data_IF_123831037201
#
_entry.id   IF_123831037201
#
_cell.length_a   1.000
_cell.length_b   1.000
_cell.length_c   1.000
_cell.angle_alpha   90.00
_cell.angle_beta   90.00
_cell.angle_gamma   90.00
#
_symmetry.space_group_name_H-M   'P 1'
#
loop_
_entity.id
_entity.type
_entity.pdbx_description
1 polymer ?
#
# COMPACT_ATOMS: atom_id res chain seq x y z
N UNK A 1 19.19 -75.42 28.62
CA UNK A 1 20.04 -74.87 27.37
C UNK A 1 19.40 -73.51 26.95
N UNK A 2 19.84 -72.26 26.53
CA UNK A 2 19.57 -71.11 26.41
C UNK A 2 19.88 -70.83 25.18
N UNK A 3 19.05 -70.57 23.73
CA UNK A 3 18.93 -70.27 22.99
C UNK A 3 18.83 -68.70 22.69
N UNK A 4 19.76 -68.16 22.82
CA UNK A 4 19.62 -66.40 22.73
C UNK A 4 19.88 -66.70 20.80
N UNK A 5 18.34 -65.67 20.40
CA UNK A 5 18.40 -65.13 19.01
C UNK A 5 18.31 -63.72 19.16
N UNK A 6 19.77 -63.26 18.75
CA UNK A 6 20.05 -61.79 18.67
C UNK A 6 19.52 -61.20 17.02
N UNK A 7 18.23 -60.95 16.50
CA UNK A 7 18.27 -60.22 15.29
C UNK A 7 18.65 -58.24 15.35
N UNK A 8 19.71 -58.44 14.35
CA UNK A 8 20.31 -57.79 14.05
C UNK A 8 19.69 -56.79 13.25
N UNK A 9 18.81 -55.25 14.19
CA UNK A 9 18.43 -54.79 13.20
C UNK A 9 19.25 -53.86 11.96
N UNK A 10 19.49 -54.02 10.69
CA UNK A 10 20.28 -53.11 10.16
C UNK A 10 19.73 -51.61 9.83
N UNK A 11 20.21 -50.87 10.91
CA UNK A 11 19.57 -49.02 10.21
C UNK A 11 20.67 -48.89 8.96
N UNK A 12 19.50 -48.70 7.76
CA UNK A 12 20.47 -47.92 6.74
C UNK A 12 19.71 -46.65 6.81
N UNK A 13 20.94 -45.56 7.34
CA UNK A 13 21.36 -44.66 7.27
C UNK A 13 20.97 -44.12 5.61
N UNK A 14 20.13 -43.43 4.72
CA UNK A 14 19.78 -42.43 4.18
C UNK A 14 20.46 -41.55 4.47
N UNK A 15 21.63 -40.70 4.34
CA UNK A 15 22.07 -39.38 4.30
C UNK A 15 21.24 -38.68 3.44
N UNK A 16 20.55 -38.01 3.46
CA UNK A 16 19.47 -36.99 2.16
C UNK A 16 20.69 -35.74 2.86
N UNK A 17 21.91 -35.69 1.45
CA UNK A 17 22.32 -34.44 2.16
C UNK A 17 21.36 -32.73 1.27
N UNK A 18 21.03 -32.24 2.26
CA UNK A 18 20.29 -31.21 1.53
C UNK A 18 21.23 -30.43 1.08
N UNK A 19 21.13 -30.39 -0.06
CA UNK A 19 22.27 -29.12 -0.24
C UNK A 19 21.35 -27.74 0.11
N UNK A 20 22.30 -26.78 1.42
CA UNK A 20 21.79 -25.32 1.01
C UNK A 20 20.77 -25.11 -0.53
N UNK A 21 19.82 -24.67 -0.35
CA UNK A 21 18.68 -23.92 -1.47
C UNK A 21 19.90 -22.18 -1.35
N UNK A 22 20.78 -22.52 -1.85
CA UNK A 22 21.14 -20.70 -2.13
C UNK A 22 19.92 -20.06 -2.24
N UNK A 23 19.41 -19.40 -0.98
CA UNK A 23 18.79 -18.20 -1.58
C UNK A 23 19.40 -17.72 -2.52
N UNK A 24 18.93 -18.13 -3.34
CA UNK A 24 19.05 -16.91 -4.37
C UNK A 24 18.62 -15.79 -4.14
N UNK A 25 19.63 -14.46 -3.64
CA UNK A 25 19.60 -13.56 -3.44
C UNK A 25 18.75 -12.54 -4.37
N UNK A 26 17.34 -12.38 -4.29
CA UNK A 26 16.11 -11.30 -5.17
C UNK A 26 17.30 -10.21 -4.65
N UNK A 27 18.28 -9.73 -5.38
CA UNK A 27 18.43 -8.09 -5.10
C UNK A 27 17.87 -7.18 -5.31
N UNK A 28 17.52 -6.62 -4.09
CA UNK A 28 16.28 -5.79 -3.42
C UNK A 28 16.24 -4.97 -4.73
N UNK A 29 15.74 -4.36 -5.74
CA UNK A 29 15.86 -3.38 -6.60
C UNK A 29 15.49 -2.46 -5.72
N UNK A 30 16.40 -2.12 -5.28
CA UNK A 30 16.80 -0.42 -4.60
C UNK A 30 17.16 0.25 -5.30
N UNK A 31 16.49 1.45 -4.93
CA UNK A 31 16.21 2.65 -5.58
C UNK A 31 17.87 3.00 -5.91
N UNK A 32 18.38 3.04 -7.12
CA UNK A 32 19.94 3.99 -7.08
C UNK A 32 20.06 4.89 -6.39
N UNK A 33 20.84 5.03 -5.93
CA UNK A 33 21.22 6.15 -4.84
C UNK A 33 20.67 7.69 -5.33
N UNK A 34 20.87 8.23 -6.86
CA UNK A 34 20.77 9.15 -7.76
C UNK A 34 19.13 8.91 -7.86
N UNK A 35 18.25 8.22 -8.17
CA UNK A 35 17.13 8.00 -8.15
C UNK A 35 16.38 8.66 -7.00
N UNK A 36 16.70 7.99 -6.22
CA UNK A 36 16.07 8.23 -4.50
C UNK A 36 16.42 9.85 -4.09
N UNK A 37 17.74 10.33 -4.59
CA UNK A 37 17.47 11.68 -4.39
C UNK A 37 16.71 12.44 -5.27
N UNK A 38 16.15 12.00 -6.42
CA UNK A 38 15.57 12.56 -7.32
C UNK A 38 13.93 12.52 -7.26
N UNK A 39 13.46 11.58 -6.93
CA UNK A 39 12.12 11.69 -6.30
C UNK A 39 12.80 12.12 -4.50
N UNK A 40 13.05 11.80 -3.72
CA UNK A 40 13.15 13.04 -2.60
C UNK A 40 13.14 14.66 -2.97
N UNK A 41 14.08 15.20 -3.83
CA UNK A 41 14.07 16.48 -4.31
C UNK A 41 12.43 16.72 -4.76
N UNK A 42 11.77 15.85 -5.47
CA UNK A 42 11.13 16.26 -5.64
C UNK A 42 9.30 16.13 -4.45
N UNK A 43 9.24 15.30 -3.59
CA UNK A 43 8.87 15.46 -2.49
C UNK A 43 8.95 16.34 -1.86
N UNK A 44 10.44 17.11 -1.37
CA UNK A 44 10.65 18.24 -0.85
C UNK A 44 9.66 19.79 -1.33
N UNK A 45 9.89 19.90 -2.67
CA UNK A 45 9.24 20.36 -3.56
C UNK A 45 7.75 20.58 -3.17
N UNK A 46 7.14 19.19 -2.98
CA UNK A 46 5.38 19.08 -2.81
C UNK A 46 5.20 19.55 -1.56
N UNK A 47 6.12 19.47 -0.65
CA UNK A 47 6.00 20.19 0.59
C UNK A 47 5.85 21.50 0.35
N UNK A 48 6.59 22.39 0.01
CA UNK A 48 6.97 23.87 0.12
C UNK A 48 6.03 23.98 -0.76
N UNK A 49 5.57 23.96 -1.84
CA UNK A 49 4.37 24.07 -2.73
C UNK A 49 3.13 23.82 -1.52
N UNK A 50 2.89 23.03 -0.90
CA UNK A 50 1.79 22.54 -0.01
C UNK A 50 1.62 23.59 1.19
N UNK A 51 3.01 23.99 1.60
CA UNK A 51 3.18 24.94 2.76
C UNK A 51 3.03 26.56 2.40
N UNK A 52 3.21 26.88 1.40
CA UNK A 52 2.53 27.76 0.83
C UNK A 52 0.93 27.94 -0.06
N UNK A 53 0.43 27.45 -0.16
CA UNK A 53 -0.78 26.90 -0.14
C UNK A 53 -1.51 27.27 1.11
N UNK A 54 -1.06 26.08 1.63
CA UNK A 54 -1.70 26.10 3.69
C UNK A 54 -1.83 27.46 3.66
N UNK A 55 -0.84 28.31 4.28
CA UNK A 55 -0.51 29.44 4.72
C UNK A 55 -1.66 30.56 3.73
N UNK A 56 -1.15 30.83 2.69
CA UNK A 56 -2.40 31.72 1.50
C UNK A 56 -3.75 31.51 1.75
N UNK A 57 -4.15 30.02 2.45
CA UNK A 57 -5.79 29.20 2.33
C UNK A 57 -6.16 29.84 3.59
N UNK A 58 -4.90 29.76 4.50
CA UNK A 58 -5.43 29.72 6.28
C UNK A 58 -5.69 28.45 6.57
N UNK A 59 -5.01 27.46 6.35
CA UNK A 59 -5.37 26.34 6.72
C UNK A 59 -4.56 25.71 7.81
N UNK A 60 -4.94 24.95 8.49
CA UNK A 60 -4.03 24.06 10.08
C UNK A 60 -3.16 23.18 9.14
N UNK A 61 -1.80 23.59 10.02
CA UNK A 61 -0.52 22.38 10.29
C UNK A 61 -1.15 20.95 10.62
N UNK A 62 -1.02 20.29 9.48
CA UNK A 62 -0.99 18.83 10.01
C UNK A 62 0.37 18.24 11.45
N UNK A 63 -0.47 17.97 12.06
CA UNK A 63 0.55 17.68 13.63
C UNK A 63 1.00 16.13 13.79
N UNK A 64 -0.20 15.23 13.23
CA UNK A 64 0.06 13.64 13.32
C UNK A 64 2.00 13.56 12.98
N UNK A 65 2.31 12.52 14.01
CA UNK A 65 3.42 12.44 13.55
C UNK A 65 3.84 11.05 12.64
N UNK A 66 5.18 11.15 12.05
CA UNK A 66 5.78 10.48 11.25
C UNK A 66 4.97 9.07 11.80
N UNK A 67 4.65 8.23 10.62
CA UNK A 67 4.66 6.90 10.96
C UNK A 67 5.92 6.44 10.83
N UNK A 68 6.23 5.19 11.87
CA UNK A 68 7.09 4.13 12.30
C UNK A 68 7.14 3.23 11.37
N UNK A 69 7.94 3.83 10.13
CA UNK A 69 8.45 2.45 9.16
C UNK A 69 9.34 2.01 8.48
N UNK A 70 9.90 0.72 8.67
CA UNK A 70 10.87 0.31 8.10
C UNK A 70 11.04 -0.60 7.03
N UNK A 71 12.07 -0.81 6.15
CA UNK A 71 11.70 -1.69 4.78
C UNK A 71 10.71 -1.27 4.00
N UNK A 72 10.93 0.15 3.51
CA UNK A 72 9.80 0.81 2.42
C UNK A 72 10.74 0.06 1.49
N UNK A 73 9.97 -0.22 -0.20
CA UNK A 73 9.97 -0.25 -1.38
C UNK A 73 9.53 0.96 -2.40
N UNK A 74 10.40 1.24 -3.55
CA UNK A 74 9.89 1.95 -4.47
C UNK A 74 8.36 1.76 -4.55
N UNK A 75 7.86 0.17 -4.99
CA UNK A 75 6.56 0.41 -4.76
C UNK A 75 5.72 1.04 -3.84
N UNK A 76 5.85 0.84 -2.77
CA UNK A 76 4.89 1.24 -1.39
C UNK A 76 5.05 2.81 -2.30
N UNK A 77 6.44 3.53 -1.84
CA UNK A 77 6.49 5.08 -2.28
C UNK A 77 5.58 5.33 -3.12
N UNK A 78 5.56 4.89 -4.68
CA UNK A 78 5.12 4.78 -5.49
C UNK A 78 3.59 4.73 -5.63
N UNK A 79 2.60 3.82 -4.70
CA UNK A 79 1.50 3.93 -4.54
C UNK A 79 1.01 4.83 -3.51
N UNK A 80 1.45 5.19 -2.36
CA UNK A 80 1.61 7.04 -1.84
C UNK A 80 1.36 7.48 -2.79
N UNK A 81 2.58 8.18 -3.97
CA UNK A 81 2.50 8.89 -4.72
C UNK A 81 1.11 9.08 -5.55
N UNK A 82 0.68 7.78 -5.67
CA UNK A 82 -0.73 7.60 -6.42
C UNK A 82 -2.29 8.21 -5.26
N UNK A 83 -1.99 7.66 -4.11
CA UNK A 83 -2.79 8.43 -3.55
C UNK A 83 -2.55 9.93 -3.06
N UNK A 84 -1.80 10.44 -3.18
CA UNK A 84 -1.33 12.33 -3.15
C UNK A 84 -1.91 12.44 -4.56
N UNK A 85 -1.32 12.35 -5.26
CA UNK A 85 -1.82 12.73 -6.81
C UNK A 85 -3.56 12.75 -6.66
N UNK A 86 -4.39 11.75 -6.21
CA UNK A 86 -5.70 11.60 -6.12
C UNK A 86 -6.35 13.28 -5.36
N UNK A 87 -5.56 13.32 -4.52
CA UNK A 87 -5.80 14.53 -3.50
C UNK A 87 -5.65 15.63 -4.18
N UNK A 88 -4.02 15.72 -5.02
CA UNK A 88 -3.86 16.77 -5.56
C UNK A 88 -4.31 17.15 -6.62
N UNK A 89 -5.29 16.23 -7.56
CA UNK A 89 -6.37 16.32 -8.54
C UNK A 89 -7.32 16.73 -8.43
N UNK A 90 -7.58 15.96 -7.12
CA UNK A 90 -8.85 17.02 -6.47
C UNK A 90 -8.80 18.29 -6.36
N UNK A 91 -7.98 18.42 -5.40
CA UNK A 91 -7.26 19.79 -4.88
C UNK A 91 -7.82 20.76 -6.55
N UNK A 92 -7.24 20.36 -7.31
CA UNK A 92 -7.10 21.24 -8.87
C UNK A 92 -8.64 20.77 -9.05
N UNK A 93 -9.05 19.88 -9.02
CA UNK A 93 -10.44 20.18 -9.73
C UNK A 93 -11.67 21.44 -8.34
N UNK A 94 -11.23 21.31 -7.40
CA UNK A 94 -11.92 22.27 -6.80
C UNK A 94 -12.05 23.68 -6.96
N UNK A 95 -10.73 24.07 -7.32
CA UNK A 95 -10.38 25.25 -7.57
C UNK A 95 -10.10 25.98 -9.27
N UNK A 96 -10.03 25.26 -10.00
CA UNK A 96 -9.66 24.69 -11.61
C UNK A 96 -10.71 24.14 -12.34
N UNK A 97 -11.41 23.24 -11.43
CA UNK A 97 -12.41 22.38 -12.60
C UNK A 97 -12.02 21.65 -13.38
N UNK A 98 -10.75 21.76 -13.27
CA UNK A 98 -9.97 20.90 -14.47
C UNK A 98 -9.44 19.43 -13.43
N UNK A 99 -9.55 18.52 -14.67
CA UNK A 99 -9.15 16.74 -14.12
C UNK A 99 -7.50 16.23 -14.49
N UNK A 100 -7.24 15.51 -13.92
CA UNK A 100 -6.11 15.12 -14.72
C UNK A 100 -5.86 13.58 -14.63
N UNK A 101 -5.42 12.84 -15.50
CA UNK A 101 -5.29 11.31 -15.34
C UNK A 101 -3.81 10.98 -15.31
N UNK A 102 -3.43 10.24 -14.50
CA UNK A 102 -2.21 10.02 -14.26
C UNK A 102 -1.92 8.89 -15.37
N UNK A 103 -0.75 8.38 -15.77
CA UNK A 103 -0.51 7.51 -16.08
C UNK A 103 -0.02 6.18 -15.42
N UNK A 104 -1.00 4.84 -15.83
CA UNK A 104 -0.90 4.10 -14.93
C UNK A 104 0.73 3.51 -15.66
N UNK A 105 2.04 2.90 -15.09
CA UNK A 105 3.07 2.15 -15.25
C UNK A 105 2.32 0.95 -16.22
N UNK A 106 3.67 0.72 -17.12
CA UNK A 106 3.67 0.05 -17.91
C UNK A 106 4.07 -1.50 -17.66
N UNK A 107 3.49 -2.14 -17.32
CA UNK A 107 4.01 -3.20 -16.84
C UNK A 107 3.68 -4.37 -15.55
N UNK A 108 4.45 -4.98 -14.71
CA UNK A 108 3.87 -5.85 -13.26
C UNK A 108 4.69 -4.74 -12.36
N UNK A 109 6.14 -4.83 -12.93
CA UNK A 109 6.45 -3.87 -11.78
C UNK A 109 7.08 -2.10 -11.76
N UNK A 110 6.90 -2.20 -10.77
CA UNK A 110 6.85 -0.28 -10.38
C UNK A 110 8.43 0.21 -10.19
N UNK A 111 8.88 1.17 -11.14
CA UNK A 111 9.92 1.07 -11.14
C UNK A 111 10.60 2.50 -10.27
N UNK A 112 11.73 2.94 -9.97
CA UNK A 112 12.21 4.12 -9.60
C UNK A 112 11.68 5.64 -10.30
N UNK A 113 11.59 5.14 -11.73
CA UNK A 113 11.73 6.33 -13.13
C UNK A 113 9.71 6.47 -12.91
N UNK A 114 8.97 5.23 -12.73
CA UNK A 114 7.39 5.48 -12.30
C UNK A 114 7.31 6.56 -10.79
N UNK A 115 7.87 6.21 -9.49
CA UNK A 115 7.78 6.84 -8.45
C UNK A 115 8.19 8.53 -9.18
N UNK A 116 8.99 8.59 -9.82
CA UNK A 116 9.75 10.45 -10.07
C UNK A 116 8.37 10.37 -10.79
N UNK A 117 7.52 10.18 -12.34
CA UNK A 117 6.93 10.50 -13.09
C UNK A 117 5.79 10.69 -12.18
N UNK A 118 5.45 10.01 -11.10
CA UNK A 118 4.03 10.41 -10.43
C UNK A 118 4.34 11.94 -9.41
N UNK A 119 5.31 11.69 -8.61
CA UNK A 119 6.08 12.88 -7.86
C UNK A 119 6.02 14.32 -8.81
N UNK A 120 6.60 14.31 -10.28
CA UNK A 120 6.25 15.17 -11.19
C UNK A 120 4.68 15.66 -11.40
N UNK A 121 4.48 15.05 -11.25
CA UNK A 121 2.93 15.06 -11.75
C UNK A 121 2.03 15.57 -9.95
N UNK A 122 2.19 15.21 -9.40
CA UNK A 122 1.58 16.17 -8.37
C UNK A 122 1.95 17.05 -8.01
N UNK A 123 3.24 17.94 -8.51
CA UNK A 123 3.81 18.85 -8.19
C UNK A 123 3.42 19.71 -9.25
N UNK A 124 3.34 19.32 -10.35
CA UNK A 124 2.23 19.92 -11.49
C UNK A 124 1.42 20.28 -11.42
N UNK A 125 0.07 19.56 -10.82
CA UNK A 125 -0.83 20.01 -10.18
C UNK A 125 -0.90 21.16 -9.26
N UNK A 126 -0.19 20.99 -8.15
CA UNK A 126 0.32 21.63 -6.93
C UNK A 126 0.48 23.23 -7.57
N UNK A 127 1.04 23.57 -8.40
CA UNK A 127 1.70 24.49 -8.98
C UNK A 127 0.63 24.96 -10.41
N UNK A 128 -0.31 24.51 -10.38
CA UNK A 128 -1.28 24.74 -11.34
C UNK A 128 -2.08 25.48 -10.18
N UNK A 129 -2.49 24.79 -9.13
CA UNK A 129 -3.47 25.74 -8.21
C UNK A 129 -2.76 26.94 -7.61
N UNK A 130 -1.34 26.57 -6.95
CA UNK A 130 -0.80 28.24 -6.49
C UNK A 130 -0.79 29.08 -7.74
N UNK A 131 -0.45 28.89 -8.58
CA UNK A 131 -0.50 30.02 -9.76
C UNK A 131 -1.77 30.98 -10.29
N UNK A 132 -2.79 29.71 -9.85
CA UNK A 132 -4.21 30.14 -9.88
C UNK A 132 -5.03 31.09 -8.76
N UNK A 133 -4.41 30.51 -7.69
CA UNK A 133 -4.45 31.70 -6.58
C UNK A 133 -3.54 32.64 -6.63
N UNK A 134 -2.81 33.07 -7.46
CA UNK A 134 -1.65 34.39 -7.24
C UNK A 134 -0.51 33.97 -6.46
N UNK A 135 -0.40 32.99 -6.02
CA UNK A 135 0.74 32.65 -4.79
C UNK A 135 2.23 32.71 -4.86
N UNK A 136 2.39 33.46 -4.81
CA UNK A 136 4.00 33.58 -4.48
C UNK A 136 5.26 31.97 -4.78
N UNK A 137 6.00 31.65 -5.30
CA UNK A 137 6.54 30.42 -5.81
C UNK A 137 7.29 30.06 -4.72
N UNK A 138 6.96 29.36 -3.68
CA UNK A 138 8.18 28.71 -2.26
C UNK A 138 9.83 29.08 -2.65
N UNK A 139 10.41 29.93 -2.13
CA UNK A 139 11.94 29.81 -2.22
C UNK A 139 12.60 28.47 -2.39
N UNK A 140 13.11 28.06 -3.45
CA UNK A 140 13.27 26.53 -2.97
C UNK A 140 13.89 25.76 -2.24
N UNK A 141 13.20 24.75 -1.93
CA UNK A 141 13.70 23.47 -1.49
C UNK A 141 15.37 23.46 -1.29
N UNK A 142 15.90 22.99 0.36
CA UNK A 142 17.33 22.78 0.20
C UNK A 142 17.44 21.68 -0.22
N UNK A 143 18.93 21.50 -0.47
CA UNK A 143 19.11 19.77 -0.26
C UNK A 143 19.48 18.98 1.18
N UNK A 144 18.18 17.96 0.88
CA UNK A 144 18.62 16.78 2.26
C UNK A 144 20.23 17.20 2.48
N UNK A 145 20.53 17.08 3.75
CA UNK A 145 21.98 16.98 4.71
C UNK A 145 22.08 15.87 4.76
N UNK A 146 21.05 14.14 4.37
CA UNK A 146 21.39 13.14 4.58
C UNK A 146 21.22 12.34 3.37
N UNK A 147 21.50 11.39 3.16
CA UNK A 147 21.31 10.17 2.40
C UNK A 147 19.89 9.87 2.94
N UNK A 148 18.66 9.77 2.28
CA UNK A 148 17.44 9.45 2.75
C UNK A 148 16.87 7.99 2.20
N UNK A 149 16.93 7.49 3.10
CA UNK A 149 15.86 5.78 2.69
C UNK A 149 14.58 5.97 1.77
N UNK A 150 14.55 4.65 1.15
CA UNK A 150 12.79 5.14 0.67
C UNK A 150 11.74 4.79 2.25
N UNK A 151 11.90 4.36 3.40
CA UNK A 151 11.08 4.80 4.26
C UNK A 151 11.45 6.07 4.85
N UNK A 152 12.19 6.78 4.75
CA UNK A 152 12.08 8.60 5.03
C UNK A 152 11.19 9.22 3.85
N UNK A 153 11.46 8.46 2.40
CA UNK A 153 11.03 8.93 1.37
C UNK A 153 9.52 8.59 1.22
N UNK A 154 9.20 7.44 2.14
CA UNK A 154 7.69 6.83 2.36
C UNK A 154 6.95 7.67 3.25
N UNK A 155 7.47 7.86 4.62
CA UNK A 155 7.11 8.48 5.45
C UNK A 155 6.85 10.37 5.16
N UNK A 156 7.65 10.69 4.63
CA UNK A 156 7.34 12.44 4.06
C UNK A 156 6.45 12.52 2.70
N UNK A 157 6.20 11.58 1.53
CA UNK A 157 4.86 11.60 0.71
C UNK A 157 3.56 10.87 2.35
N UNK A 158 3.96 10.58 3.09
CA UNK A 158 2.48 10.33 3.66
C UNK A 158 1.87 11.93 4.31
N UNK A 159 3.04 12.04 4.89
CA UNK A 159 2.96 13.56 5.56
C UNK A 159 2.49 14.44 4.50
N UNK A 160 3.51 14.29 3.22
CA UNK A 160 2.89 15.48 2.70
C UNK A 160 1.04 15.69 2.35
N UNK A 161 0.83 14.13 1.88
CA UNK A 161 -0.93 13.80 1.76
C UNK A 161 -1.53 14.21 2.61
N UNK A 162 -1.11 14.36 4.07
CA UNK A 162 -1.77 14.27 4.80
C UNK A 162 -1.70 16.25 5.08
N UNK A 163 -1.10 16.42 4.83
CA UNK A 163 -1.18 18.18 4.61
C UNK A 163 -2.07 18.76 3.83
N UNK A 164 -1.70 18.37 2.51
CA UNK A 164 -2.68 18.21 1.36
C UNK A 164 -4.30 17.67 1.65
N UNK A 165 -4.52 16.73 2.30
CA UNK A 165 -5.66 16.74 2.95
C UNK A 165 -6.64 17.70 3.57
N UNK A 166 -5.80 18.28 4.25
CA UNK A 166 -6.22 19.90 4.98
C UNK A 166 -7.00 20.43 4.09
N UNK A 167 -5.54 20.64 2.91
CA UNK A 167 -6.00 22.01 2.09
C UNK A 167 -7.84 21.46 1.36
N UNK A 168 -8.10 20.48 1.20
CA UNK A 168 -8.86 20.62 0.61
C UNK A 168 -10.66 20.86 1.21
N UNK A 169 -11.64 21.29 -0.05
CA UNK A 169 -12.54 21.62 0.87
C UNK A 169 -13.59 19.94 1.31
N UNK A 170 -13.36 19.21 0.68
CA UNK A 170 -14.01 18.00 0.61
C UNK A 170 -12.83 17.13 0.91
N UNK A 171 -12.29 16.85 2.28
CA UNK A 171 -11.89 15.97 2.45
C UNK A 171 -11.53 14.51 2.46
N UNK A 172 -10.93 13.42 2.53
CA UNK A 172 -11.10 11.93 2.53
C UNK A 172 -12.42 11.34 3.04
N UNK A 173 -13.39 11.06 2.38
CA UNK A 173 -14.60 10.58 3.11
C UNK A 173 -14.80 8.77 3.50
N UNK A 174 -15.61 8.42 3.83
CA UNK A 174 -15.65 7.02 4.10
C UNK A 174 -15.80 5.95 2.42
N UNK A 175 -16.20 6.72 1.69
CA UNK A 175 -16.87 6.18 0.50
C UNK A 175 -15.26 6.16 -0.49
N UNK A 176 -14.14 7.03 -0.45
CA UNK A 176 -13.15 6.87 -1.10
C UNK A 176 -12.12 6.14 -0.21
N UNK A 177 -12.57 5.30 1.06
CA UNK A 177 -11.93 4.08 1.84
C UNK A 177 -12.85 2.48 1.23
N UNK A 178 -14.16 3.09 1.06
CA UNK A 178 -14.60 1.81 0.76
C UNK A 178 -14.35 1.14 -1.15
N UNK A 179 -14.04 2.42 -1.91
CA UNK A 179 -13.45 2.10 -2.69
C UNK A 179 -12.21 1.62 -2.96
N UNK A 180 -11.22 1.94 -1.97
CA UNK A 180 -10.23 1.06 -2.40
C UNK A 180 -9.83 0.24 -1.94
N UNK A 181 -10.72 -0.69 -0.38
CA UNK A 181 -11.03 -1.46 0.22
C UNK A 181 -11.84 -2.72 -1.13
N UNK A 182 -12.62 -1.77 -1.92
CA UNK A 182 -13.30 -2.59 -2.92
C UNK A 182 -12.41 -2.99 -4.22
N UNK A 183 -11.26 -2.65 -4.35
CA UNK A 183 -10.45 -2.37 -5.29
C UNK A 183 -9.66 -3.94 -4.73
N UNK A 184 -9.43 -3.82 -3.50
CA UNK A 184 -8.31 -4.56 -2.59
C UNK A 184 -9.02 -6.29 -3.26
N UNK A 185 -10.41 -5.99 -2.07
CA UNK A 185 -11.18 -7.30 -2.49
C UNK A 185 -11.13 -7.71 -3.97
N UNK A 186 -11.47 -7.02 -5.04
CA UNK A 186 -11.18 -7.79 -6.43
C UNK A 186 -10.20 -8.53 -6.55
N UNK A 187 -8.93 -7.17 -6.38
CA UNK A 187 -7.61 -8.10 -6.86
C UNK A 187 -7.47 -9.85 -6.16
N UNK A 188 -7.82 -9.80 -4.41
CA UNK A 188 -8.03 -10.91 -3.35
C UNK A 188 -8.47 -11.80 -4.04
N UNK A 189 -9.85 -11.14 -4.65
CA UNK A 189 -10.99 -12.27 -5.26
C UNK A 189 -9.97 -12.87 -6.89
N UNK A 190 -9.16 -11.93 -7.64
CA UNK A 190 -8.86 -12.79 -8.30
C UNK A 190 -7.68 -13.73 -8.25
N UNK A 191 -7.01 -13.21 -7.30
CA UNK A 191 -5.80 -14.32 -6.82
C UNK A 191 -6.65 -15.67 -5.99
N UNK A 192 -7.45 -15.32 -5.38
CA UNK A 192 -8.41 -17.02 -5.07
C UNK A 192 -8.46 -17.81 -6.19
N UNK A 193 -8.82 -17.11 -7.46
CA UNK A 193 -9.57 -17.79 -9.00
C UNK A 193 -8.34 -19.13 -8.98
N UNK A 194 -7.26 -18.94 -8.64
CA UNK A 194 -5.99 -19.49 -8.85
C UNK A 194 -6.34 -21.20 -8.19
N UNK A 195 -7.16 -21.04 -6.98
CA UNK A 195 -7.28 -22.02 -6.02
C UNK A 195 -8.80 -22.88 -6.86
N UNK A 196 -9.02 -24.17 -7.05
CA UNK A 196 -10.28 -24.35 -7.41
C UNK A 196 -11.45 -24.72 -6.36
N UNK A 197 -11.27 -24.67 -4.73
CA UNK A 197 -11.50 -25.01 -3.87
C UNK A 197 -11.87 -24.35 -3.19
N UNK A 198 -11.36 -22.42 -3.35
CA UNK A 198 -11.39 -21.52 -2.60
C UNK A 198 -12.90 -20.85 -2.86
N UNK A 199 -13.17 -20.21 -1.79
CA UNK A 199 -14.29 -19.36 -1.62
C UNK A 199 -14.05 -17.64 -1.94
N UNK A 200 -14.35 -17.57 -3.49
CA UNK A 200 -13.81 -16.27 -3.90
C UNK A 200 -14.48 -15.15 -3.57
N UNK A 201 -15.53 -15.48 -2.74
CA UNK A 201 -16.39 -14.11 -2.73
C UNK A 201 -17.14 -15.05 -1.18
N UNK A 202 -16.54 -14.93 0.10
CA UNK A 202 -17.34 -15.34 1.01
C UNK A 202 -18.65 -14.21 1.32
N UNK A 203 -19.15 -15.04 1.80
CA UNK A 203 -20.71 -14.02 2.65
C UNK A 203 -20.13 -12.74 3.41
N UNK A 204 -20.93 -12.04 3.22
CA UNK A 204 -20.51 -10.58 3.92
C UNK A 204 -20.67 -10.54 5.22
N UNK A 205 -19.83 -10.27 6.37
CA UNK A 205 -19.59 -9.74 7.16
C UNK A 205 -21.02 -9.29 7.96
N UNK A 206 -21.18 -9.39 9.19
CA UNK A 206 -22.59 -8.61 9.70
C UNK A 206 -21.47 -7.43 9.91
N UNK A 207 -23.05 -6.56 9.48
CA UNK A 207 -23.19 -5.21 9.81
C UNK A 207 -22.96 -4.14 11.18
N UNK A 208 -22.43 -4.00 11.63
CA UNK A 208 -21.96 -3.42 12.67
C UNK A 208 -21.89 -1.58 13.12
N UNK A 209 -23.43 -1.10 13.38
CA UNK A 209 -23.59 0.23 13.13
C UNK A 209 -22.57 0.89 14.56
N UNK A 210 -22.23 2.19 14.36
CA UNK A 210 -21.52 2.92 15.12
C UNK A 210 -19.98 2.99 15.15
N UNK A 211 -19.42 2.37 13.95
CA UNK A 211 -17.74 2.16 13.74
C UNK A 211 -17.62 3.63 13.62
N UNK A 212 -16.05 3.97 14.13
CA UNK A 212 -15.18 4.71 13.73
C UNK A 212 -13.99 4.92 12.87
N UNK A 213 -13.55 5.50 12.40
CA UNK A 213 -12.30 5.66 11.62
C UNK A 213 -11.29 4.57 12.36
N UNK A 214 -10.70 4.82 13.51
CA UNK A 214 -9.94 3.85 14.16
C UNK A 214 -10.35 2.50 14.28
N UNK A 215 -11.74 2.06 14.26
CA UNK A 215 -12.03 0.94 14.17
C UNK A 215 -11.54 0.40 12.83
N UNK A 216 -12.05 0.65 11.75
CA UNK A 216 -11.65 0.21 10.54
C UNK A 216 -10.25 0.56 9.96
N UNK A 217 -9.31 1.55 10.84
CA UNK A 217 -8.09 1.52 10.35
C UNK A 217 -7.04 -0.16 11.55
N UNK A 218 -7.62 0.06 12.26
CA UNK A 218 -7.15 -1.51 13.19
C UNK A 218 -7.10 -2.59 12.62
N UNK A 219 -8.45 -2.67 11.89
CA UNK A 219 -9.04 -4.08 11.02
C UNK A 219 -8.34 -4.21 9.47
N UNK A 220 -7.74 -2.73 9.33
CA UNK A 220 -7.18 -2.89 7.99
C UNK A 220 -5.84 -3.44 8.49
N UNK A 221 -5.05 -2.90 9.52
CA UNK A 221 -3.93 -3.39 10.55
C UNK A 221 -3.77 -4.68 10.28
N UNK A 222 -4.99 -5.60 10.60
CA UNK A 222 -4.99 -6.72 10.83
C UNK A 222 -5.19 -7.59 9.70
N UNK A 223 -5.70 -7.05 8.16
CA UNK A 223 -5.52 -7.45 6.89
C UNK A 223 -4.02 -7.46 6.05
N UNK A 224 -3.85 -6.40 6.62
CA UNK A 224 -1.93 -5.88 6.56
C UNK A 224 -0.99 -6.86 6.63
N UNK A 225 -1.37 -7.38 8.58
CA UNK A 225 -0.55 -8.41 8.98
C UNK A 225 -0.87 -10.09 7.93
N UNK A 226 -2.11 -10.06 7.54
CA UNK A 226 -2.62 -11.41 6.65
C UNK A 226 -1.68 -10.90 5.64
N UNK A 227 -1.75 -10.39 4.58
CA UNK A 227 -0.81 -9.38 3.63
C UNK A 227 0.80 -9.89 3.62
N UNK A 228 1.29 -9.74 5.04
CA UNK A 228 2.36 -9.77 4.99
C UNK A 228 2.85 -11.19 5.14
N UNK A 229 1.91 -12.41 6.04
CA UNK A 229 2.21 -13.54 6.33
C UNK A 229 2.06 -14.34 4.70
N UNK A 230 1.19 -13.81 3.63
CA UNK A 230 1.28 -14.59 2.51
C UNK A 230 2.35 -14.11 1.76
N UNK A 231 2.84 -12.76 1.71
CA UNK A 231 3.99 -12.55 1.16
C UNK A 231 5.50 -13.06 1.81
N UNK A 232 5.66 -13.38 2.88
CA UNK A 232 6.85 -13.82 3.31
C UNK A 232 6.69 -15.26 3.35
N UNK A 233 5.59 -15.97 3.48
CA UNK A 233 5.56 -17.20 2.95
C UNK A 233 6.15 -17.55 1.15
N UNK A 234 5.81 -16.52 0.54
CA UNK A 234 6.27 -16.21 -1.10
C UNK A 234 8.17 -16.00 -1.06
N UNK A 235 8.65 -15.46 0.42
CA UNK A 235 10.14 -15.16 0.15
C UNK A 235 10.17 -13.72 -0.04
N UNK A 236 8.54 -12.93 -0.63
CA UNK A 236 8.75 -11.77 -0.82
C UNK A 236 8.80 -10.76 0.33
N UNK A 237 9.69 -10.07 1.09
CA UNK A 237 9.59 -9.15 2.22
C UNK A 237 8.31 -7.91 2.05
N UNK A 238 8.13 -7.61 2.77
CA UNK A 238 6.93 -5.65 2.59
C UNK A 238 7.76 -5.33 3.85
N UNK A 239 7.37 -4.01 3.52
CA UNK A 239 7.81 -2.89 4.59
C UNK A 239 6.78 -3.60 6.19
N UNK A 240 7.52 -2.68 7.11
CA UNK A 240 6.94 -2.65 8.57
C UNK A 240 6.52 -1.87 9.19
N UNK A 241 5.43 -2.08 9.38
CA UNK A 241 5.10 -0.66 9.75
C UNK A 241 4.56 -0.86 11.66
N UNK A 242 4.92 0.03 12.36
CA UNK A 242 4.72 0.35 13.71
C UNK A 242 3.88 1.15 14.03
N UNK A 243 2.48 1.04 15.18
CA UNK A 243 1.82 1.56 14.95
C UNK A 243 0.92 1.49 16.69
N UNK A 244 1.21 2.50 17.22
CA UNK A 244 0.44 2.79 18.80
C UNK A 244 -0.84 2.72 18.69
N UNK A 245 -1.27 2.21 19.79
CA UNK A 245 -3.02 2.18 19.93
C UNK A 245 -3.35 3.75 19.90
N UNK A 246 -2.68 4.13 20.75
CA UNK A 246 -3.12 6.13 20.64
C UNK A 246 -3.24 6.82 19.37
N UNK A 247 -2.27 6.23 18.33
CA UNK A 247 -2.19 6.66 17.18
C UNK A 247 -3.39 5.92 16.35
N UNK A 248 -4.04 4.79 16.88
CA UNK A 248 -5.23 3.91 16.27
C UNK A 248 -6.60 4.71 16.34
N UNK A 249 -6.38 5.06 18.21
CA UNK A 249 -7.88 5.55 18.48
C UNK A 249 -7.91 7.39 17.71
N UNK A 250 -6.89 8.13 17.54
CA UNK A 250 -6.71 8.74 16.73
C UNK A 250 -6.77 9.59 15.56
N UNK A 251 -7.35 8.08 14.54
CA UNK A 251 -7.15 7.85 13.38
C UNK A 251 -8.39 8.61 12.63
N UNK A 252 -7.91 9.34 11.50
CA UNK A 252 -8.74 10.36 10.91
C UNK A 252 -9.21 9.01 9.24
N UNK A 253 -10.15 9.65 8.82
CA UNK A 253 -10.11 9.09 7.49
C UNK A 253 -9.67 8.77 6.68
N UNK A 254 -8.15 9.79 6.63
CA UNK A 254 -7.28 10.28 5.72
C UNK A 254 -6.33 8.71 6.08
N UNK A 255 -6.13 9.20 7.42
CA UNK A 255 -5.01 7.91 7.69
C UNK A 255 -5.77 6.60 7.19
N UNK A 256 -6.87 6.30 7.68
CA UNK A 256 -7.50 5.12 7.04
C UNK A 256 -7.23 4.76 5.51
N UNK A 257 -7.54 5.90 4.81
CA UNK A 257 -7.46 5.73 3.27
C UNK A 257 -5.59 5.71 2.77
N UNK A 258 -5.14 5.62 3.72
CA UNK A 258 -3.47 5.28 3.49
C UNK A 258 -3.15 3.91 4.12
N UNK A 259 -3.94 4.07 4.70
CA UNK A 259 -3.53 2.09 5.23
C UNK A 259 -3.97 1.64 4.12
N UNK A 260 -5.04 1.53 3.45
CA UNK A 260 -6.19 0.76 2.97
C UNK A 260 -5.73 0.97 0.92
N UNK A 261 -4.66 2.27 0.88
CA UNK A 261 -3.88 2.23 -0.62
C UNK A 261 -2.63 1.47 -0.33
N UNK A 262 -1.67 0.85 1.20
CA UNK A 262 -1.21 0.32 1.25
C UNK A 262 -1.44 -1.19 0.86
N UNK A 263 -2.27 -1.42 1.75
CA UNK A 263 -2.99 -2.88 1.90
C UNK A 263 -3.67 -2.97 0.25
N UNK A 264 -3.81 -2.54 -0.89
CA UNK A 264 -4.33 -2.44 -1.93
C UNK A 264 -3.16 -2.30 -2.78
N UNK A 265 -2.45 -2.20 -2.31
CA UNK A 265 -0.85 -1.80 -3.13
C UNK A 265 -0.45 -3.41 -2.92
N UNK A 266 0.03 -3.65 -1.80
CA UNK A 266 0.73 -4.96 -1.39
C UNK A 266 -0.18 -6.13 -2.19
N UNK A 267 -1.65 -5.88 -2.05
CA UNK A 267 -2.24 -7.42 -2.73
C UNK A 267 -1.93 -6.75 -4.57
N UNK A 268 -2.18 -5.69 -4.76
CA UNK A 268 -2.10 -5.85 -6.62
C UNK A 268 -0.61 -5.96 -7.05
N UNK A 269 0.11 -6.38 -6.01
CA UNK A 269 1.86 -6.53 -6.28
C UNK A 269 1.41 -8.02 -6.45
N UNK A 270 0.96 -8.82 -5.27
CA UNK A 270 0.92 -10.39 -5.51
C UNK A 270 0.18 -10.11 -6.73
N UNK A 271 -0.65 -9.74 -7.17
CA UNK A 271 -1.55 -10.06 -8.46
C UNK A 271 -0.67 -9.69 -9.47
N UNK A 272 0.16 -8.81 -9.83
CA UNK A 272 1.17 -8.61 -10.31
C UNK A 272 2.16 -9.51 -10.67
N UNK A 273 2.71 -10.29 -9.69
CA UNK A 273 3.57 -11.67 -9.30
C UNK A 273 2.96 -12.78 -10.07
N UNK A 274 1.95 -13.07 -10.14
CA UNK A 274 1.23 -14.38 -10.49
C UNK A 274 1.65 -14.48 -11.94
N UNK A 275 1.00 -13.49 -12.54
CA UNK A 275 1.10 -13.27 -14.62
C UNK A 275 -0.24 -14.08 -14.67
N UNK A 276 -0.77 -13.35 -16.00
CA UNK A 276 -2.25 -13.90 -16.08
C UNK A 276 -3.16 -13.72 -15.97
N UNK A 277 -3.45 -13.43 -14.32
CA UNK A 277 -4.68 -12.88 -14.18
C UNK A 277 -5.67 -11.84 -14.63
N UNK A 278 -6.62 -11.95 -15.14
CA UNK A 278 -7.15 -10.54 -15.74
C UNK A 278 -7.44 -9.30 -14.39
N UNK A 279 -7.62 -8.25 -14.49
CA UNK A 279 -7.90 -7.06 -14.21
C UNK A 279 -8.99 -7.64 -13.16
N UNK A 280 -9.08 -6.95 -12.23
CA UNK A 280 -10.60 -6.28 -11.16
C UNK A 280 -11.27 -6.00 -11.77
N UNK A 281 -12.66 -5.89 -12.14
CA UNK A 281 -13.65 -4.98 -12.22
C UNK A 281 -13.62 -3.43 -12.14
N UNK A 282 -13.58 -2.49 -12.55
CA UNK A 282 -13.44 -1.03 -12.73
C UNK A 282 -14.24 -1.15 -11.19
N UNK A 283 -13.92 -0.17 -9.97
CA UNK A 283 -14.69 0.26 -9.09
C UNK A 283 -15.40 1.53 -9.89
N UNK A 284 -16.40 1.78 -9.01
CA UNK A 284 -17.38 3.11 -9.69
C UNK A 284 -17.56 3.33 -8.23
N UNK A 285 -17.92 4.74 -8.35
CA UNK A 285 -18.48 5.47 -7.33
C UNK A 285 -19.53 5.40 -6.46
N UNK A 286 -19.26 4.57 -5.08
CA UNK A 286 -20.53 3.95 -4.17
C UNK A 286 -21.41 4.90 -3.50
N UNK A 287 -21.45 6.12 -3.62
CA UNK A 287 -22.35 7.21 -3.38
C UNK A 287 -21.55 7.48 -1.70
N UNK A 288 -23.14 8.13 -0.70
CA UNK A 288 -22.92 7.67 0.50
C UNK A 288 -22.09 7.05 1.24
N UNK A 289 -21.16 7.02 1.95
CA UNK A 289 -20.96 5.69 3.12
C UNK A 289 -20.43 6.36 4.30
N UNK A 290 -20.68 5.17 5.63
CA UNK A 290 -19.94 5.21 6.76
C UNK A 290 -19.22 4.87 6.97
N UNK A 291 -18.32 4.84 7.91
CA UNK A 291 -17.42 3.78 8.53
C UNK A 291 -17.55 2.84 9.22
N UNK A 292 -18.87 2.75 9.37
CA UNK A 292 -19.60 0.93 9.62
C UNK A 292 -19.48 -0.05 8.25
N UNK A 293 -20.30 0.87 7.34
CA UNK A 293 -20.00 0.42 5.53
C UNK A 293 -18.42 -0.11 5.46
N UNK A 294 -17.64 0.54 5.93
CA UNK A 294 -16.38 0.48 5.17
C UNK A 294 -15.27 -0.43 6.38
N UNK A 295 -15.84 -0.35 7.47
CA UNK A 295 -15.70 -1.43 8.50
C UNK A 295 -16.15 -3.20 8.02
N UNK A 296 -17.61 -3.09 7.57
CA UNK A 296 -17.93 -4.42 7.04
C UNK A 296 -17.32 -4.57 5.64
N UNK A 297 -17.05 -3.81 4.79
CA UNK A 297 -16.15 -4.15 3.77
C UNK A 297 -14.83 -4.70 3.95
N UNK A 298 -14.32 -4.16 5.14
CA UNK A 298 -12.87 -4.49 5.65
C UNK A 298 -12.92 -5.52 6.01
N UNK A 299 -13.60 -5.92 6.41
CA UNK A 299 -14.26 -7.76 6.72
C UNK A 299 -14.49 -8.47 6.07
N UNK A 300 -15.06 -8.46 4.47
CA UNK A 300 -14.97 -9.14 3.75
C UNK A 300 -13.87 -9.51 2.63
N UNK A 301 -12.37 -8.60 3.05
CA UNK A 301 -11.26 -8.25 2.62
C UNK A 301 -10.45 -9.19 3.69
N UNK A 302 -10.51 -9.20 5.03
CA UNK A 302 -10.21 -9.88 6.05
C UNK A 302 -10.41 -11.54 5.64
N UNK A 303 -11.39 -11.71 4.97
CA UNK A 303 -12.50 -13.36 5.09
C UNK A 303 -11.51 -13.65 3.86
N UNK A 304 -11.77 -12.79 2.71
CA UNK A 304 -10.79 -13.27 0.99
C UNK A 304 -9.16 -13.28 1.81
N UNK A 305 -8.72 -12.75 2.51
CA UNK A 305 -7.25 -12.79 2.70
C UNK A 305 -6.61 -13.88 3.77
N UNK A 306 -7.45 -14.26 4.80
CA UNK A 306 -7.58 -15.47 5.05
C UNK A 306 -7.74 -16.82 4.47
N UNK A 307 -8.80 -16.58 3.81
CA UNK A 307 -8.84 -17.90 2.74
C UNK A 307 -7.32 -17.85 1.82
N UNK A 308 -6.95 -16.80 0.86
CA UNK A 308 -6.13 -16.80 0.51
C UNK A 308 -4.99 -17.65 1.16
N UNK A 309 -4.46 -17.04 3.01
CA UNK A 309 -3.30 -17.55 3.22
C UNK A 309 -3.34 -18.98 3.46
N UNK A 310 -4.51 -19.08 3.70
CA UNK A 310 -4.66 -20.80 3.58
C UNK A 310 -4.32 -21.71 2.68
N UNK A 311 -4.73 -21.17 1.63
CA UNK A 311 -4.32 -22.17 0.41
C UNK A 311 -2.88 -22.03 0.11
N UNK A 312 -2.24 -20.80 -0.06
CA UNK A 312 -0.92 -20.44 -0.31
C UNK A 312 0.08 -20.99 0.57
N UNK A 313 -0.48 -21.26 1.96
CA UNK A 313 0.10 -22.00 2.92
C UNK A 313 0.37 -23.34 2.52
N UNK A 314 -0.90 -24.33 2.02
CA UNK A 314 -0.47 -25.35 1.22
C UNK A 314 0.26 -25.77 -0.38
N UNK A 315 0.95 -24.58 -1.24
CA UNK A 315 0.94 -24.14 -2.69
C UNK A 315 1.93 -22.80 -2.55
N UNK A 316 3.48 -23.43 -1.62
CA UNK A 316 4.27 -22.07 -1.68
C UNK A 316 4.79 -21.84 -2.95
N UNK A 317 4.50 -22.38 -4.20
CA UNK A 317 4.63 -22.15 -5.48
C UNK A 317 3.89 -21.45 -6.73
N UNK A 318 2.70 -21.42 -6.12
CA UNK A 318 1.51 -20.31 -6.23
C UNK A 318 1.41 -19.25 -6.95
N UNK A 319 2.71 -18.77 -6.71
CA UNK A 319 3.07 -17.29 -7.85
C UNK A 319 3.39 -17.56 -9.10
N UNK A 320 4.86 -18.40 -8.86
CA UNK A 320 5.45 -19.23 -10.05
C UNK A 320 4.73 -19.86 -10.72
N UNK A 321 3.28 -20.18 -10.93
CA UNK A 321 3.02 -21.39 -11.91
C UNK A 321 1.86 -20.33 -12.89
N UNK A 322 2.33 -18.77 -13.03
CA UNK A 322 1.09 -18.38 -13.83
C UNK A 322 1.95 -18.05 -15.16
N UNK A 323 3.57 -17.92 -14.50
CA UNK A 323 4.66 -17.23 -15.58
C UNK A 323 5.27 -18.14 -16.57
N UNK A 324 4.08 -19.31 -17.30
CA UNK A 324 4.57 -19.89 -18.17
C UNK A 324 3.63 -19.94 -19.26
#
# INVERSE_FOLDING_TARGET
MRYRSELLFAAVAVACTLAPVGAAGSERIGLADDDSQRIWSKVEAIGAELEALRFYMGKPVNKQPALDVNGADAREVYYQLVATFRNAERLCFQHLREHSIARRPEGAEVTAADSLRMADAVLSLLRKVRRHLGVEAPSGAGLPESEQTPSDLFCAVVQANRQLNLLLDQQVAPSDVFEQVTRAVGYTARLLEVFPDAVTIPAEPEYVVGRRPGDVYRRLLGCREIVREISAGAGQPLLELHVEEADIEQAAPSDVYHLASLVLSEVSYLHSQHGGLPEPPAVYYVGRKFPSDVYQRVGLLERQLTELRAHAGLQPDWLMTGAR
#
